data_IF_708660835852
#
_entry.id   IF_708660835852
#
_cell.length_a   1.000
_cell.length_b   1.000
_cell.length_c   1.000
_cell.angle_alpha   90.00
_cell.angle_beta   90.00
_cell.angle_gamma   90.00
#
_symmetry.space_group_name_H-M   'P 1'
#
loop_
_entity.id
_entity.type
_entity.pdbx_description
1 polymer ?
#
# COMPACT_ATOMS: atom_id res chain seq x y z
N UNK A 1 -28.93 -18.63 58.68
CA UNK A 1 -30.14 -18.07 59.96
C UNK A 1 -30.59 -17.04 58.99
N UNK A 2 -31.73 -17.21 57.91
CA UNK A 2 -33.31 -16.70 58.83
C UNK A 2 -33.25 -15.21 59.35
N UNK A 3 -34.50 -14.66 59.17
CA UNK A 3 -35.01 -13.84 59.39
C UNK A 3 -34.95 -12.39 59.67
N UNK A 4 -35.69 -11.33 59.75
CA UNK A 4 -37.43 -11.36 59.15
C UNK A 4 -37.44 -10.06 59.29
N UNK A 5 -38.91 -9.27 58.74
CA UNK A 5 -39.51 -8.26 58.76
C UNK A 5 -38.57 -7.10 59.03
N UNK A 6 -39.56 -6.07 58.61
CA UNK A 6 -40.67 -5.30 58.20
C UNK A 6 -40.97 -3.52 58.51
N UNK A 7 -41.32 -2.95 57.83
CA UNK A 7 -42.60 -1.98 58.07
C UNK A 7 -42.26 -0.45 56.96
N UNK A 8 -43.40 -0.63 56.25
CA UNK A 8 -43.65 0.46 55.78
C UNK A 8 -44.12 2.22 56.50
N UNK A 9 -43.88 2.74 55.88
CA UNK A 9 -45.02 4.15 56.39
C UNK A 9 -44.82 4.76 55.23
N UNK A 10 -46.34 5.17 54.31
CA UNK A 10 -46.84 5.81 53.55
C UNK A 10 -46.88 7.15 53.46
N UNK A 11 -46.69 8.14 52.40
CA UNK A 11 -47.08 9.36 51.84
C UNK A 11 -46.78 10.41 52.92
N UNK A 12 -46.57 11.52 51.84
CA UNK A 12 -47.04 12.72 51.81
C UNK A 12 -46.38 13.81 51.17
N UNK A 13 -46.99 14.28 49.39
CA UNK A 13 -46.71 14.82 48.82
C UNK A 13 -46.53 16.69 49.15
N UNK A 14 -45.42 17.79 48.59
CA UNK A 14 -45.44 18.84 48.42
C UNK A 14 -44.11 18.92 47.62
N UNK A 15 -43.80 19.20 46.72
CA UNK A 15 -44.32 20.91 46.10
C UNK A 15 -43.27 21.39 45.84
N UNK A 16 -42.86 22.41 44.42
CA UNK A 16 -41.96 23.13 44.09
C UNK A 16 -40.85 23.39 43.69
N UNK A 17 -40.53 22.70 42.12
CA UNK A 17 -39.72 23.73 41.51
C UNK A 17 -38.27 24.21 42.47
N UNK A 18 -36.95 23.65 41.97
CA UNK A 18 -36.15 24.74 41.84
C UNK A 18 -34.79 23.51 40.68
N UNK A 19 -34.74 24.52 39.89
CA UNK A 19 -33.43 24.20 38.91
C UNK A 19 -32.56 24.04 39.47
N UNK A 20 -31.60 22.95 39.28
CA UNK A 20 -30.05 22.86 38.93
C UNK A 20 -29.75 22.09 37.38
N UNK A 21 -29.67 23.00 36.29
CA UNK A 21 -29.17 22.26 35.14
C UNK A 21 -27.77 21.98 35.49
N UNK A 22 -27.48 20.61 35.86
CA UNK A 22 -26.21 19.86 35.55
C UNK A 22 -25.78 19.51 34.04
N UNK A 23 -25.70 20.52 33.74
CA UNK A 23 -24.98 20.33 31.94
C UNK A 23 -23.76 18.91 32.61
N UNK A 24 -23.85 18.13 32.19
CA UNK A 24 -23.05 17.23 31.78
C UNK A 24 -22.43 17.53 30.79
N UNK A 25 -21.10 17.14 30.43
CA UNK A 25 -19.40 17.82 29.15
C UNK A 25 -20.92 16.53 28.28
N UNK A 26 -21.51 16.89 27.39
CA UNK A 26 -21.16 16.30 25.92
C UNK A 26 -19.70 15.85 25.63
N UNK A 27 -19.36 14.68 26.14
CA UNK A 27 -18.29 14.36 25.52
C UNK A 27 -18.67 13.81 24.03
N UNK A 28 -18.51 14.98 23.38
CA UNK A 28 -18.86 14.70 21.55
C UNK A 28 -17.25 13.16 21.93
N UNK A 29 -17.65 12.47 21.42
CA UNK A 29 -16.92 11.04 21.33
C UNK A 29 -16.66 11.67 19.96
N UNK A 30 -16.01 12.08 19.53
CA UNK A 30 -14.79 12.19 17.79
C UNK A 30 -15.23 11.18 17.47
N UNK A 31 -15.67 10.64 16.04
CA UNK A 31 -15.77 9.29 15.79
C UNK A 31 -14.86 9.12 14.95
N UNK A 32 -13.24 8.85 15.30
CA UNK A 32 -12.67 8.65 14.78
C UNK A 32 -12.50 8.38 13.86
N UNK A 33 -12.39 8.15 12.74
CA UNK A 33 -12.76 7.28 10.72
C UNK A 33 -11.77 6.03 11.44
N UNK A 34 -12.20 5.14 11.15
CA UNK A 34 -11.27 3.65 11.52
C UNK A 34 -10.46 3.52 10.45
N UNK A 35 -8.77 3.42 10.48
CA UNK A 35 -8.84 3.16 9.62
C UNK A 35 -8.87 2.00 8.70
N UNK A 36 -8.67 1.53 6.90
CA UNK A 36 -9.15 0.59 6.40
C UNK A 36 -8.04 0.48 5.48
N UNK A 37 -8.18 -1.51 4.94
CA UNK A 37 -6.88 -1.63 4.33
C UNK A 37 -7.04 -0.92 2.84
N UNK A 38 -5.78 -0.23 2.57
CA UNK A 38 -5.80 0.48 1.27
C UNK A 38 -6.11 -0.38 -0.08
N UNK A 39 -6.51 0.03 -0.93
CA UNK A 39 -6.91 -0.06 -2.08
C UNK A 39 -6.04 0.00 -3.62
N UNK A 40 -6.23 -0.84 -4.77
CA UNK A 40 -4.99 -0.10 -5.78
C UNK A 40 -5.92 0.33 -6.91
N UNK A 41 -5.89 0.79 -7.81
CA UNK A 41 -6.44 1.29 -8.93
C UNK A 41 -5.82 1.28 -9.89
N UNK A 42 -6.58 1.77 -11.25
CA UNK A 42 -5.46 2.42 -12.42
C UNK A 42 -6.23 3.20 -13.23
N UNK A 43 -5.34 4.63 -13.88
CA UNK A 43 -5.94 5.88 -14.12
C UNK A 43 -6.61 5.43 -15.95
N UNK A 44 -7.03 6.44 -15.94
CA UNK A 44 -7.27 6.98 -17.55
C UNK A 44 -6.51 7.26 -18.23
N UNK A 45 -6.40 7.50 -19.57
CA UNK A 45 -5.26 8.84 -19.95
C UNK A 45 -5.22 9.76 -19.74
N UNK A 46 -6.55 10.55 -19.71
CA UNK A 46 -6.70 11.64 -18.52
C UNK A 46 -6.25 11.95 -17.34
N UNK A 47 -6.00 10.99 -16.59
CA UNK A 47 -5.85 11.40 -15.15
C UNK A 47 -6.48 11.54 -14.17
N UNK A 48 -8.26 12.02 -14.31
CA UNK A 48 -8.75 12.62 -14.14
C UNK A 48 -10.01 11.33 -13.39
N UNK A 49 -9.72 10.15 -13.66
CA UNK A 49 -10.78 9.33 -13.51
C UNK A 49 -9.64 8.03 -13.08
N UNK A 50 -10.07 7.18 -12.15
CA UNK A 50 -9.79 5.45 -11.48
C UNK A 50 -10.80 4.63 -11.17
N UNK A 51 -10.27 3.18 -11.99
CA UNK A 51 -11.18 2.57 -11.81
C UNK A 51 -10.46 1.57 -10.78
N UNK A 52 -10.98 0.70 -9.39
CA UNK A 52 -10.46 0.08 -8.81
C UNK A 52 -9.94 -1.52 -9.50
N UNK A 53 -9.08 -2.22 -8.98
CA UNK A 53 -8.35 -3.04 -9.47
C UNK A 53 -9.11 -4.33 -8.82
N UNK A 54 -9.13 -5.34 -9.51
CA UNK A 54 -9.55 -6.91 -8.22
C UNK A 54 -8.70 -7.14 -7.48
N UNK A 55 -8.64 -7.21 -6.26
CA UNK A 55 -7.85 -8.14 -5.12
C UNK A 55 -8.58 -9.31 -4.34
N UNK A 56 -7.75 -9.93 -3.36
CA UNK A 56 -8.58 -11.09 -2.74
C UNK A 56 -9.52 -10.38 -2.12
N UNK A 57 -9.57 -9.48 -1.12
CA UNK A 57 -10.68 -8.91 -0.75
C UNK A 57 -11.37 -7.65 -1.32
N UNK A 58 -12.52 -8.17 -1.88
CA UNK A 58 -13.69 -7.53 -2.69
C UNK A 58 -13.75 -6.10 -1.68
N UNK A 59 -13.75 -5.04 -2.75
CA UNK A 59 -14.53 -3.84 -2.04
C UNK A 59 -15.59 -3.46 -1.91
N UNK A 60 -16.38 -3.84 -0.65
CA UNK A 60 -17.80 -4.01 -0.36
C UNK A 60 -18.37 -2.27 -0.05
N UNK A 61 -17.70 -1.69 0.55
CA UNK A 61 -17.85 0.05 0.35
C UNK A 61 -17.44 1.26 -0.39
N UNK A 62 -17.39 0.90 -1.79
CA UNK A 62 -16.26 1.87 -2.25
C UNK A 62 -15.77 3.55 -1.96
N UNK A 63 -17.29 4.26 -1.51
CA UNK A 63 -17.68 5.54 -0.77
C UNK A 63 -16.76 5.76 0.44
N UNK A 64 -16.10 4.99 0.96
CA UNK A 64 -15.35 5.11 1.96
C UNK A 64 -13.80 5.75 1.44
N UNK A 65 -13.33 5.01 0.72
CA UNK A 65 -11.78 5.50 -0.18
C UNK A 65 -12.66 6.90 -0.61
N UNK A 66 -12.14 8.21 0.02
CA UNK A 66 -12.26 9.55 -0.37
C UNK A 66 -10.44 10.01 -0.45
N UNK A 67 -9.38 9.16 -0.72
CA UNK A 67 -8.47 10.06 -0.73
C UNK A 67 -7.56 8.84 -2.18
N UNK A 68 -6.67 9.38 -3.04
CA UNK A 68 -5.98 9.03 -3.51
C UNK A 68 -4.52 8.75 -3.83
N UNK A 69 -3.93 8.12 -3.31
CA UNK A 69 -2.04 8.84 -3.07
C UNK A 69 -1.66 7.97 -4.38
N UNK A 70 -1.20 9.04 -5.53
CA UNK A 70 -0.49 8.98 -6.72
C UNK A 70 1.00 9.44 -6.72
N UNK A 71 2.28 8.49 -6.71
CA UNK A 71 3.66 8.96 -6.99
C UNK A 71 3.73 10.02 -5.55
N UNK A 72 3.65 11.00 -5.77
CA UNK A 72 4.09 11.88 -4.73
C UNK A 72 2.91 13.09 -4.20
N UNK A 73 2.03 12.81 -4.65
CA UNK A 73 0.73 13.32 -4.79
C UNK A 73 -0.76 12.51 -3.65
N UNK A 74 -1.00 13.58 -2.83
CA UNK A 74 -2.64 13.16 -2.17
C UNK A 74 -3.13 13.64 -2.92
N UNK A 75 -4.71 13.10 -3.33
CA UNK A 75 -5.86 14.10 -3.71
C UNK A 75 -7.11 13.70 -3.28
N UNK A 76 -8.36 14.32 -2.82
CA UNK A 76 -9.57 14.10 -2.89
C UNK A 76 -10.13 13.25 -4.24
N UNK A 77 -10.71 12.22 -3.78
CA UNK A 77 -10.97 10.82 -4.51
C UNK A 77 -12.86 10.85 -4.21
N UNK A 78 -14.01 10.73 -5.28
CA UNK A 78 -15.29 10.82 -5.31
C UNK A 78 -15.68 9.04 -5.66
N UNK A 79 -16.17 8.67 -4.97
CA UNK A 79 -16.95 7.23 -5.66
C UNK A 79 -18.31 7.47 -6.65
N UNK A 80 -18.40 7.27 -7.68
CA UNK A 80 -19.23 7.56 -8.84
C UNK A 80 -20.37 6.43 -8.83
N UNK A 81 -19.76 4.72 -9.60
CA UNK A 81 -20.72 3.97 -9.93
C UNK A 81 -19.85 2.64 -9.54
N UNK A 82 -20.04 1.23 -10.10
CA UNK A 82 -19.80 0.56 -10.32
C UNK A 82 -19.90 0.08 -12.02
N UNK A 83 -19.10 -0.36 -12.70
CA UNK A 83 -19.33 -0.50 -13.51
C UNK A 83 -19.12 -2.24 -14.25
N UNK A 84 -19.73 -2.48 -14.91
CA UNK A 84 -19.54 -3.71 -15.52
C UNK A 84 -19.16 -3.49 -17.06
N UNK A 85 -18.10 -4.38 -17.57
CA UNK A 85 -17.16 -4.98 -18.38
C UNK A 85 -18.37 -4.59 -19.69
N UNK A 86 -18.02 -3.99 -20.86
CA UNK A 86 -18.75 -4.13 -22.26
C UNK A 86 -18.25 -4.98 -23.55
N UNK A 87 -18.89 -5.30 -24.08
CA UNK A 87 -18.27 -5.74 -25.13
C UNK A 87 -17.04 -5.72 -26.24
N UNK A 88 -16.70 -4.19 -25.94
CA UNK A 88 -15.36 -4.21 -26.56
C UNK A 88 -14.34 -3.95 -26.18
N UNK A 89 -13.96 -4.42 -24.47
CA UNK A 89 -13.20 -4.73 -23.29
C UNK A 89 -12.25 -5.68 -24.05
N UNK A 90 -11.07 -5.41 -23.62
CA UNK A 90 -9.85 -6.70 -23.95
C UNK A 90 -9.16 -7.41 -23.39
N UNK A 91 -10.56 -7.17 -21.55
CA UNK A 91 -9.92 -8.01 -20.58
C UNK A 91 -8.42 -7.22 -19.61
N UNK A 92 -8.20 -6.41 -20.50
CA UNK A 92 -6.68 -5.28 -20.01
C UNK A 92 -7.06 -4.67 -18.62
N UNK A 93 -6.54 -4.44 -17.58
CA UNK A 93 -6.35 -2.94 -16.46
C UNK A 93 -5.65 -1.92 -17.15
N UNK A 94 -5.54 -1.12 -18.52
CA UNK A 94 -4.65 -0.16 -18.72
C UNK A 94 -5.30 1.02 -19.25
N UNK A 95 -4.85 1.92 -19.02
CA UNK A 95 -5.62 3.65 -19.50
C UNK A 95 -6.37 3.42 -20.74
N UNK A 96 -6.02 2.37 -21.66
CA UNK A 96 -6.09 2.31 -23.03
C UNK A 96 -7.71 1.50 -23.36
N UNK A 97 -7.92 0.65 -22.90
CA UNK A 97 -9.20 -0.44 -22.10
C UNK A 97 -9.78 -0.06 -20.86
N UNK A 98 -9.41 1.75 -20.26
CA UNK A 98 -10.16 2.14 -19.31
C UNK A 98 -12.17 2.14 -19.69
N UNK A 99 -12.58 2.78 -20.21
CA UNK A 99 -13.53 3.16 -20.92
C UNK A 99 -14.27 1.61 -20.92
N UNK A 100 -13.74 0.43 -21.02
CA UNK A 100 -14.77 -0.73 -21.47
C UNK A 100 -14.42 -1.63 -20.03
N UNK A 101 -13.47 -1.35 -19.38
CA UNK A 101 -13.31 -1.86 -18.19
C UNK A 101 -14.27 -2.07 -16.79
N UNK A 102 -14.76 -2.91 -16.41
CA UNK A 102 -15.25 -3.47 -14.87
C UNK A 102 -14.49 -2.39 -13.49
N UNK A 103 -15.50 -2.73 -12.90
CA UNK A 103 -14.52 -2.14 -11.43
C UNK A 103 -15.21 -0.64 -10.91
N UNK A 104 -15.23 -0.61 -9.55
CA UNK A 104 -15.73 0.60 -9.01
C UNK A 104 -14.81 1.89 -9.63
N UNK A 105 -16.01 2.83 -10.00
CA UNK A 105 -15.22 3.82 -10.49
C UNK A 105 -15.32 5.05 -9.65
N UNK A 106 -13.74 5.62 -9.79
CA UNK A 106 -13.72 7.20 -9.22
C UNK A 106 -13.28 8.39 -9.74
N UNK A 107 -13.77 9.23 -9.49
CA UNK A 107 -13.10 10.58 -10.30
C UNK A 107 -12.23 11.37 -9.26
N UNK A 108 -11.27 11.47 -9.86
CA UNK A 108 -10.07 12.45 -8.75
C UNK A 108 -10.26 14.12 -8.90
N UNK A 109 -10.25 14.63 -7.73
CA UNK A 109 -10.50 16.47 -7.99
C UNK A 109 -9.71 17.38 -7.74
N UNK A 110 -8.26 16.88 -8.15
CA UNK A 110 -7.10 17.34 -8.47
C UNK A 110 -6.43 16.71 -10.22
N UNK A 111 -6.00 17.98 -10.41
CA UNK A 111 -4.85 17.80 -11.59
C UNK A 111 -3.62 16.50 -11.23
N UNK A 112 -3.90 15.31 -11.91
CA UNK A 112 -2.42 14.66 -11.77
C UNK A 112 -1.75 14.60 -12.95
N UNK A 113 -0.14 14.82 -12.68
CA UNK A 113 0.73 15.33 -13.85
C UNK A 113 1.32 13.70 -14.15
N UNK A 114 1.35 12.61 -13.02
CA UNK A 114 2.04 11.58 -13.55
C UNK A 114 1.71 11.05 -13.13
N UNK A 115 2.13 9.23 -12.96
CA UNK A 115 1.65 7.71 -12.81
C UNK A 115 0.57 7.41 -13.35
N UNK A 116 -0.07 6.17 -13.50
CA UNK A 116 -1.06 5.95 -14.37
C UNK A 116 -1.84 4.59 -13.03
N UNK A 117 -1.69 4.38 -11.92
CA UNK A 117 -2.01 3.75 -10.71
C UNK A 117 -1.96 4.92 -9.66
N UNK A 118 -3.04 4.57 -8.62
CA UNK A 118 -3.27 5.13 -7.50
C UNK A 118 -3.58 3.82 -6.65
N UNK A 119 -3.28 4.05 -5.31
CA UNK A 119 -3.07 3.85 -3.82
C UNK A 119 -4.87 4.46 -3.37
N UNK A 120 -6.10 3.63 -3.40
CA UNK A 120 -6.79 4.55 -2.49
C UNK A 120 -7.22 4.56 -1.37
N UNK A 121 -7.46 5.19 -0.06
CA UNK A 121 -7.52 5.08 1.22
C UNK A 121 -8.66 6.13 1.15
N UNK A 122 -8.39 5.67 2.89
CA UNK A 122 -9.23 6.95 4.01
C UNK A 122 -8.55 8.22 4.37
N UNK A 123 -9.61 8.80 5.15
CA UNK A 123 -9.03 10.24 5.83
C UNK A 123 -8.17 10.16 7.00
N UNK A 124 -8.39 8.86 7.67
CA UNK A 124 -7.73 7.87 8.72
C UNK A 124 -6.00 7.65 8.11
N UNK A 125 -6.09 6.81 7.36
CA UNK A 125 -4.83 6.89 6.21
C UNK A 125 -3.78 7.92 5.93
N UNK A 126 -4.38 8.90 5.53
CA UNK A 126 -3.67 10.33 5.32
C UNK A 126 -3.34 11.03 5.95
N UNK A 127 -4.15 10.86 7.57
CA UNK A 127 -3.76 11.27 9.16
C UNK A 127 -2.16 11.05 9.66
N UNK A 128 -2.26 9.03 9.28
CA UNK A 128 -1.34 8.12 9.66
C UNK A 128 0.11 8.64 9.37
N UNK A 129 -0.18 8.34 7.84
CA UNK A 129 1.32 8.42 6.45
C UNK A 129 1.32 9.81 5.90
N UNK A 130 2.76 10.09 6.00
CA UNK A 130 3.04 11.10 5.21
C UNK A 130 3.68 10.15 3.58
N UNK A 131 3.78 10.94 2.91
CA UNK A 131 4.41 10.80 1.53
C UNK A 131 6.04 11.68 1.79
N UNK A 132 6.90 10.52 1.58
CA UNK A 132 7.88 10.51 1.82
C UNK A 132 8.55 10.83 0.32
N UNK A 133 9.05 12.32 -0.39
CA UNK A 133 10.00 12.18 -1.45
C UNK A 133 11.12 11.48 -1.40
N UNK A 134 11.86 10.95 -2.76
CA UNK A 134 12.80 10.25 -3.10
C UNK A 134 13.04 10.86 -4.19
N UNK A 135 14.53 10.19 -4.16
CA UNK A 135 15.15 10.56 -5.80
C UNK A 135 15.33 9.48 -6.42
N UNK A 136 14.72 8.98 -7.55
CA UNK A 136 15.23 7.63 -8.52
C UNK A 136 17.00 8.10 -8.72
N UNK A 137 17.50 6.77 -8.73
CA UNK A 137 19.04 6.46 -8.95
C UNK A 137 19.29 5.83 -9.51
N UNK A 138 19.75 4.88 -10.24
CA UNK A 138 20.66 3.93 -10.51
C UNK A 138 22.67 3.83 -10.53
N UNK A 139 23.09 3.07 -9.27
CA UNK A 139 23.88 2.96 -9.11
C UNK A 139 24.25 2.05 -8.47
N UNK A 140 25.60 1.59 -7.82
CA UNK A 140 25.98 0.55 -7.74
C UNK A 140 26.14 0.56 -6.02
N UNK A 141 25.32 -0.22 -5.27
CA UNK A 141 25.35 -0.02 -4.17
C UNK A 141 25.93 0.05 -3.13
N UNK A 142 26.67 0.67 -2.22
CA UNK A 142 27.67 1.36 -1.43
C UNK A 142 28.09 -0.38 -0.60
N UNK A 143 29.73 -0.12 -0.65
CA UNK A 143 30.24 -1.33 -0.18
C UNK A 143 29.66 -1.74 1.72
N UNK A 144 29.58 -0.96 2.26
CA UNK A 144 29.24 -1.02 3.57
C UNK A 144 27.81 -2.12 3.40
N UNK A 145 26.43 -1.32 2.89
CA UNK A 145 25.82 -1.93 2.80
C UNK A 145 25.32 -3.75 2.03
N UNK A 146 26.04 -3.40 1.02
CA UNK A 146 26.77 -5.10 0.25
C UNK A 146 27.53 -5.89 1.42
N UNK A 147 28.28 -5.11 2.35
CA UNK A 147 28.75 -6.22 2.94
C UNK A 147 27.53 -7.00 4.47
N UNK A 148 26.86 -5.83 4.56
CA UNK A 148 25.73 -6.05 5.86
C UNK A 148 24.97 -7.40 5.18
N UNK A 149 24.62 -6.77 3.69
CA UNK A 149 23.53 -8.03 3.04
C UNK A 149 24.03 -9.18 3.49
N UNK A 150 25.41 -9.29 2.42
CA UNK A 150 26.53 -10.88 2.52
C UNK A 150 26.34 -11.43 3.66
N UNK A 151 27.01 -10.81 4.44
CA UNK A 151 26.95 -11.48 6.34
C UNK A 151 25.66 -11.84 6.73
N UNK A 152 24.50 -11.29 6.17
CA UNK A 152 23.07 -11.43 6.36
C UNK A 152 22.83 -12.95 6.17
N UNK A 153 22.75 -12.72 4.51
CA UNK A 153 22.35 -14.22 4.07
C UNK A 153 23.27 -15.31 3.69
N UNK A 154 24.76 -14.65 4.17
CA UNK A 154 25.68 -15.74 4.13
C UNK A 154 25.66 -16.25 2.53
N UNK A 155 25.44 -15.40 1.76
CA UNK A 155 25.79 -15.87 0.01
C UNK A 155 26.41 -14.10 -0.32
N UNK A 156 27.36 -14.78 -1.48
CA UNK A 156 27.51 -13.61 -2.67
C UNK A 156 26.81 -13.04 -3.04
N UNK A 157 27.39 -11.26 -3.08
CA UNK A 157 26.44 -10.86 -3.81
C UNK A 157 26.78 -10.71 -5.65
N UNK A 158 25.71 -11.30 -7.06
CA UNK A 158 26.24 -10.87 -7.64
C UNK A 158 25.98 -9.35 -8.47
N UNK A 159 24.71 -8.79 -7.82
CA UNK A 159 24.50 -7.47 -8.80
C UNK A 159 23.84 -6.65 -7.59
N UNK A 160 24.53 -5.52 -6.88
CA UNK A 160 23.50 -4.69 -6.05
C UNK A 160 23.29 -2.83 -6.73
N UNK A 161 22.22 -2.70 -7.12
CA UNK A 161 21.94 -1.59 -7.34
C UNK A 161 21.10 -0.61 -6.59
N UNK A 162 21.45 0.75 -6.28
CA UNK A 162 20.90 1.46 -5.42
C UNK A 162 19.79 1.85 -6.32
N UNK A 163 18.43 2.20 -6.31
CA UNK A 163 17.43 2.43 -7.10
C UNK A 163 16.68 3.60 -6.47
N UNK A 164 16.68 3.76 -5.48
CA UNK A 164 16.00 5.29 -4.69
C UNK A 164 16.54 5.72 -3.53
N UNK A 165 16.78 6.88 -3.20
CA UNK A 165 17.59 7.86 -2.08
C UNK A 165 16.55 8.83 -1.46
N UNK A 166 16.65 8.63 -0.55
CA UNK A 166 15.58 9.71 0.78
C UNK A 166 16.22 10.83 1.04
N UNK A 167 15.63 11.71 0.83
CA UNK A 167 16.51 13.09 2.30
C UNK A 167 17.06 12.80 2.96
N UNK A 168 17.04 11.85 3.98
CA UNK A 168 17.90 11.59 5.03
C UNK A 168 18.98 10.78 4.73
N UNK A 169 19.46 10.79 3.36
CA UNK A 169 20.12 9.60 3.10
C UNK A 169 19.76 8.14 3.54
N UNK A 170 18.85 7.68 3.64
CA UNK A 170 18.39 6.38 3.59
C UNK A 170 18.01 5.66 2.00
N UNK A 171 18.64 4.34 1.83
CA UNK A 171 18.29 4.18 0.27
C UNK A 171 17.92 3.11 0.39
N UNK A 172 17.39 2.53 -0.86
CA UNK A 172 16.59 1.82 -1.55
C UNK A 172 17.46 0.58 -2.37
N UNK A 173 17.58 -0.69 -2.24
CA UNK A 173 18.66 -1.14 -3.34
C UNK A 173 18.02 -2.29 -3.42
N UNK A 174 18.36 -3.12 -4.68
CA UNK A 174 18.09 -4.31 -5.36
C UNK A 174 19.32 -4.83 -5.38
N UNK A 175 19.34 -5.81 -4.88
CA UNK A 175 20.07 -7.15 -4.70
C UNK A 175 20.04 -8.38 -5.00
N UNK A 176 21.12 -8.92 -5.94
CA UNK A 176 20.52 -10.41 -6.67
C UNK A 176 22.07 -11.47 -6.00
N UNK A 177 21.52 -12.53 -5.42
CA UNK A 177 22.91 -13.46 -4.78
C UNK A 177 23.23 -14.21 -6.23
N UNK A 178 24.72 -14.44 -6.12
CA UNK A 178 25.06 -15.98 -6.89
C UNK A 178 24.00 -17.07 -6.78
N UNK A 179 23.62 -17.59 -7.00
CA UNK A 179 23.11 -19.09 -7.74
C UNK A 179 23.49 -20.16 -6.33
N UNK A 180 22.89 -20.75 -5.36
CA UNK A 180 23.08 -21.73 -4.74
C UNK A 180 22.78 -23.20 -5.34
N UNK A 181 23.34 -23.51 -6.05
CA UNK A 181 22.37 -24.78 -6.49
C UNK A 181 21.26 -24.31 -7.53
N UNK A 182 20.00 -24.53 -6.98
CA UNK A 182 18.66 -24.42 -8.02
C UNK A 182 18.23 -22.86 -6.98
N UNK A 183 18.41 -22.68 -6.09
CA UNK A 183 18.04 -21.43 -4.78
C UNK A 183 18.67 -20.10 -6.06
N UNK A 184 17.48 -19.65 -6.34
CA UNK A 184 18.03 -18.02 -6.56
C UNK A 184 17.26 -17.04 -5.73
N UNK A 185 17.95 -15.94 -5.47
CA UNK A 185 17.17 -14.97 -4.11
C UNK A 185 17.86 -13.45 -5.15
N UNK A 186 16.83 -13.31 -4.72
CA UNK A 186 16.76 -11.31 -5.02
C UNK A 186 16.19 -10.69 -3.60
N UNK A 187 16.99 -9.79 -3.73
CA UNK A 187 16.17 -8.76 -2.30
C UNK A 187 16.37 -7.12 -2.36
N UNK A 188 14.77 -6.47 -1.93
CA UNK A 188 15.09 -5.55 -2.09
C UNK A 188 15.02 -4.86 -0.64
N UNK A 189 15.84 -4.15 -0.32
CA UNK A 189 16.30 -3.39 0.80
C UNK A 189 16.02 -2.05 1.50
N UNK A 190 15.60 -1.80 2.26
CA UNK A 190 15.66 -0.27 3.18
C UNK A 190 17.28 -0.25 3.97
N UNK A 191 17.55 0.42 3.64
CA UNK A 191 19.29 0.67 4.41
C UNK A 191 19.81 2.58 5.31
N UNK A 192 19.35 1.96 6.59
CA UNK A 192 19.51 3.59 6.73
C UNK A 192 20.10 3.27 8.19
N UNK A 193 21.45 4.28 8.23
CA UNK A 193 22.79 3.78 9.47
C UNK A 193 22.90 1.86 9.81
N UNK A 194 22.37 1.65 10.70
CA UNK A 194 22.79 0.44 10.95
C UNK A 194 21.27 -0.56 11.17
N UNK A 195 19.91 0.34 10.37
CA UNK A 195 18.73 -0.22 10.05
C UNK A 195 19.18 -0.96 8.72
N UNK A 196 18.36 -2.79 8.85
CA UNK A 196 17.96 -3.00 7.50
C UNK A 196 17.08 -3.75 7.50
N UNK A 197 15.78 -3.68 6.40
CA UNK A 197 14.20 -3.46 6.58
C UNK A 197 14.62 -4.24 5.08
N UNK A 198 14.11 -5.64 4.73
CA UNK A 198 14.50 -6.64 3.60
C UNK A 198 13.41 -7.24 3.14
N UNK A 199 12.43 -6.95 2.25
CA UNK A 199 11.78 -7.91 1.33
C UNK A 199 12.76 -8.79 0.53
N UNK A 200 12.67 -10.20 0.90
CA UNK A 200 12.92 -11.23 0.34
C UNK A 200 11.95 -11.82 -0.97
N UNK A 201 13.03 -12.12 -2.19
CA UNK A 201 12.48 -12.93 -3.49
C UNK A 201 13.20 -14.01 -3.43
N UNK A 202 12.48 -15.21 -2.84
CA UNK A 202 13.66 -16.56 -3.06
C UNK A 202 12.41 -17.24 -4.60
N UNK A 203 13.23 -17.60 -5.06
CA UNK A 203 12.64 -18.83 -6.17
C UNK A 203 14.05 -19.54 -6.45
N UNK A 204 13.03 -20.77 -7.19
CA UNK A 204 13.93 -22.09 -7.83
C UNK A 204 14.43 -21.02 -9.32
N UNK A 205 15.83 -21.22 -9.50
CA UNK A 205 16.20 -20.49 -10.37
C UNK A 205 15.66 -21.48 -11.95
N UNK A 206 14.98 -20.77 -12.73
CA UNK A 206 14.87 -21.36 -14.00
C UNK A 206 15.33 -20.46 -15.25
N UNK A 207 16.10 -21.31 -16.24
CA UNK A 207 16.71 -19.77 -17.29
C UNK A 207 15.65 -18.82 -18.30
N UNK A 208 14.45 -19.74 -17.88
CA UNK A 208 13.06 -18.61 -18.75
C UNK A 208 12.61 -18.31 -17.46
N UNK A 209 11.96 -18.25 -16.37
CA UNK A 209 11.74 -17.70 -15.46
C UNK A 209 11.60 -18.62 -13.92
N UNK A 210 12.37 -17.63 -13.38
CA UNK A 210 12.88 -17.90 -12.37
C UNK A 210 11.91 -16.67 -10.79
N UNK A 211 11.44 -15.20 -11.14
CA UNK A 211 10.55 -14.38 -10.43
C UNK A 211 8.78 -14.26 -11.13
N UNK A 212 9.39 -13.65 -12.53
CA UNK A 212 8.26 -13.60 -13.20
C UNK A 212 8.40 -14.64 -14.51
N UNK A 213 7.54 -14.30 -15.32
CA UNK A 213 7.41 -15.16 -16.71
C UNK A 213 7.76 -14.30 -17.97
N UNK A 214 8.62 -15.13 -18.51
CA UNK A 214 9.87 -14.66 -19.44
C UNK A 214 10.98 -13.81 -18.54
N UNK A 215 11.16 -13.89 -17.48
CA UNK A 215 12.49 -12.60 -17.06
C UNK A 215 13.84 -13.33 -17.48
N UNK A 216 13.81 -14.41 -18.49
CA UNK A 216 15.34 -14.98 -18.79
C UNK A 216 16.14 -14.97 -17.30
N UNK A 217 15.40 -15.63 -16.23
CA UNK A 217 16.19 -15.75 -14.82
C UNK A 217 17.25 -14.84 -14.49
N UNK A 218 16.49 -13.53 -14.95
CA UNK A 218 17.16 -12.16 -14.73
C UNK A 218 16.12 -11.54 -13.59
N UNK A 219 16.86 -10.96 -12.24
CA UNK A 219 15.83 -9.64 -12.08
C UNK A 219 16.12 -8.42 -12.04
N UNK A 220 15.35 -7.65 -13.21
CA UNK A 220 15.62 -6.51 -13.49
C UNK A 220 15.43 -5.32 -12.77
N UNK A 221 15.97 -4.24 -12.45
CA UNK A 221 15.64 -3.21 -11.91
C UNK A 221 14.53 -2.54 -12.75
N UNK A 222 14.11 -2.81 -13.65
CA UNK A 222 13.13 -2.10 -14.62
C UNK A 222 12.00 -2.63 -14.13
N UNK A 223 12.11 -3.82 -14.05
CA UNK A 223 10.66 -4.77 -13.38
C UNK A 223 9.70 -4.46 -12.45
N UNK A 224 10.88 -3.88 -10.97
CA UNK A 224 10.46 -3.72 -9.86
C UNK A 224 10.63 -2.47 -9.19
N UNK A 225 9.50 -1.88 -9.74
CA UNK A 225 9.85 0.06 -8.93
C UNK A 225 9.57 -0.06 -7.90
N UNK A 226 9.93 1.17 -7.32
CA UNK A 226 9.16 2.12 -6.22
C UNK A 226 8.22 3.04 -6.86
N UNK A 227 6.96 3.59 -6.41
CA UNK A 227 5.92 4.15 -6.93
C UNK A 227 5.88 5.53 -5.87
N UNK A 228 5.90 5.26 -4.34
CA UNK A 228 5.70 5.81 -3.73
C UNK A 228 6.16 5.53 -2.23
N UNK A 229 6.82 6.69 -1.28
CA UNK A 229 7.12 6.27 0.43
C UNK A 229 6.43 6.80 0.86
N UNK A 230 6.27 5.93 1.79
CA UNK A 230 5.15 6.18 2.93
C UNK A 230 6.18 6.37 4.28
N UNK A 231 5.78 7.17 5.43
CA UNK A 231 6.47 7.43 6.42
C UNK A 231 5.44 7.41 7.54
N UNK A 232 5.42 6.78 8.84
CA UNK A 232 4.22 6.67 10.07
C UNK A 232 4.77 6.57 10.99
N UNK A 233 4.41 6.43 12.05
CA UNK A 233 5.12 5.84 13.49
C UNK A 233 5.87 4.55 13.46
N UNK A 234 5.09 3.81 12.38
CA UNK A 234 5.49 2.38 12.49
C UNK A 234 6.95 2.15 11.97
N UNK A 235 7.30 3.16 11.14
CA UNK A 235 8.32 2.90 10.32
C UNK A 235 8.34 3.47 8.68
N UNK A 236 9.36 2.95 7.94
CA UNK A 236 9.01 3.19 6.36
C UNK A 236 7.89 2.53 5.88
N UNK A 237 7.33 3.12 4.97
CA UNK A 237 6.34 1.66 3.92
C UNK A 237 6.46 2.20 2.38
N UNK A 238 6.39 1.74 1.85
CA UNK A 238 6.36 1.70 0.38
C UNK A 238 5.49 1.28 -0.58
N UNK A 239 5.10 1.93 -1.63
CA UNK A 239 4.23 1.01 -2.86
C UNK A 239 5.03 0.92 -3.60
N UNK A 240 5.16 -0.47 -4.60
CA UNK A 240 5.78 -0.50 -5.56
C UNK A 240 4.92 -1.54 -6.79
N UNK A 241 5.23 -1.20 -8.03
CA UNK A 241 4.71 -1.92 -9.36
C UNK A 241 6.09 -3.26 -9.66
N UNK A 242 5.64 -4.49 -10.00
CA UNK A 242 6.34 -5.38 -10.12
C UNK A 242 5.64 -5.61 -11.42
N UNK A 243 6.03 -5.76 -12.75
CA UNK A 243 5.88 -5.77 -14.01
C UNK A 243 6.71 -7.00 -14.31
N UNK A 244 5.49 -8.04 -15.39
CA UNK A 244 6.20 -8.83 -15.45
C UNK A 244 5.35 -8.97 -17.40
N UNK A 245 5.92 -10.01 -18.13
CA UNK A 245 5.21 -10.44 -19.25
C UNK A 245 3.72 -10.35 -19.78
N UNK A 246 3.04 -10.98 -18.73
CA UNK A 246 1.86 -10.90 -19.08
C UNK A 246 0.88 -9.46 -18.57
N UNK A 247 1.49 -8.62 -17.36
CA UNK A 247 0.84 -7.85 -16.25
C UNK A 247 1.94 -7.51 -15.42
N UNK A 248 1.05 -7.08 -13.92
CA UNK A 248 1.93 -6.40 -13.02
C UNK A 248 1.41 -6.60 -12.16
N UNK A 249 2.00 -6.52 -11.03
CA UNK A 249 1.38 -6.34 -9.14
C UNK A 249 1.82 -5.11 -8.64
N UNK A 250 0.80 -4.51 -8.22
CA UNK A 250 0.65 -3.74 -6.95
C UNK A 250 0.59 -3.98 -6.00
N UNK A 251 1.79 -3.39 -4.66
CA UNK A 251 1.63 -3.95 -3.34
C UNK A 251 1.95 -3.04 -2.54
N UNK A 252 1.45 -2.74 -1.30
CA UNK A 252 1.60 -1.93 -0.55
C UNK A 252 2.39 -2.45 1.06
N UNK A 253 3.57 -2.28 0.96
CA UNK A 253 4.78 -2.99 1.86
C UNK A 253 4.58 -2.32 3.39
N UNK A 254 4.34 -2.52 4.10
CA UNK A 254 4.59 -2.20 5.75
C UNK A 254 5.86 -3.10 6.48
N UNK A 255 6.77 -2.16 7.27
CA UNK A 255 7.84 -2.86 7.98
C UNK A 255 7.15 -3.37 9.39
N UNK A 256 7.75 -4.85 9.57
CA UNK A 256 7.63 -5.65 10.04
C UNK A 256 8.78 -6.50 10.95
N UNK A 257 9.11 -5.05 12.21
CA UNK A 257 10.87 -5.58 12.19
C UNK A 257 11.81 -5.44 11.31
N UNK A 258 12.37 -6.22 10.94
CA UNK A 258 13.51 -6.45 10.01
C UNK A 258 13.14 -7.22 8.54
N UNK A 259 11.94 -7.08 8.16
CA UNK A 259 11.18 -6.70 7.32
C UNK A 259 10.21 -6.65 6.62
N UNK A 260 9.94 -6.26 5.72
CA UNK A 260 8.74 -5.81 4.77
C UNK A 260 7.81 -7.17 4.50
N UNK A 261 6.30 -6.86 4.73
CA UNK A 261 5.11 -7.81 4.95
C UNK A 261 4.26 -6.87 3.83
N UNK A 262 3.30 -7.12 3.07
CA UNK A 262 2.37 -6.53 2.06
C UNK A 262 1.28 -6.81 2.65
N UNK A 263 0.81 -5.34 2.67
CA UNK A 263 -0.60 -5.03 3.55
C UNK A 263 -1.56 -4.87 2.74
N UNK A 264 -1.42 -4.67 1.38
CA UNK A 264 -2.67 -4.70 0.39
C UNK A 264 -1.56 -4.76 -0.96
N UNK A 265 -2.43 -5.49 -2.26
CA UNK A 265 -1.89 -6.57 -2.80
C UNK A 265 -3.06 -5.93 -4.17
N UNK A 266 -2.67 -5.95 -5.37
CA UNK A 266 -3.67 -5.91 -6.91
C UNK A 266 -2.65 -6.85 -7.76
N UNK A 267 -3.44 -7.35 -8.86
CA UNK A 267 -2.81 -7.28 -10.04
C UNK A 267 -3.71 -7.12 -11.11
N UNK A 268 -3.24 -6.73 -12.43
CA UNK A 268 -3.12 -6.29 -13.41
C UNK A 268 -2.85 -6.91 -14.31
N UNK A 269 -3.73 -7.16 -15.80
CA UNK A 269 -3.31 -7.30 -16.99
C UNK A 269 -3.15 -6.64 -18.12
N UNK A 270 -2.04 -6.71 -18.48
CA UNK A 270 -1.31 -5.17 -19.37
C UNK A 270 -1.07 -6.09 -20.86
N UNK A 271 -0.61 -7.11 -20.76
CA UNK A 271 0.41 -7.62 -22.44
C UNK A 271 -0.16 -7.31 -23.14
N UNK A 272 0.24 -6.92 -24.29
CA UNK A 272 -0.74 -6.58 -25.85
C UNK A 272 -0.72 -7.67 -26.58
N UNK A 273 -1.66 -8.30 -26.97
CA UNK A 273 -1.54 -9.70 -27.97
C UNK A 273 -1.23 -8.86 -29.31
#
# INVERSE_FOLDING_TARGET
>A
MKSLFLAILLLTLYGCDNSQNQSKPSVKSENKEQMISPYFGFLNQQKDSLIALPMDQAMESPEKYNYVIIEDQVSPLEFIQNKTDNKESNGRQTAQNFANSEGSLFTIKNEIKSGDFGMLVNQSFVNEYKIEPFTKVQHETSPEIKEKLEKKYNRKINKSTTIAVLKDKAEFNLTVFENQQDSALAVFSYAKEDQLINLDFPATYDDISTWRVDDGGQFDNEAFQVLTVLRSEIGVSFVSIFWGAEGYELNFYQPKKDKFSSAAQAYGYSSPL
#
